data_IF_828812241073
#
_entry.id   IF_828812241073
#
_cell.length_a   1.000
_cell.length_b   1.000
_cell.length_c   1.000
_cell.angle_alpha   90.00
_cell.angle_beta   90.00
_cell.angle_gamma   90.00
#
_symmetry.space_group_name_H-M   'P 1'
#
loop_
_entity.id
_entity.type
_entity.pdbx_description
1 polymer ?
#
# COMPACT_ATOMS: atom_id res chain seq x y z
N UNK A 1 33.53 5.47 -32.29
CA UNK A 1 34.19 6.98 -30.89
C UNK A 1 33.06 7.45 -31.31
N UNK A 2 32.05 7.78 -30.17
CA UNK A 2 30.92 8.53 -30.54
C UNK A 2 30.86 8.52 -28.39
N UNK A 3 30.03 9.36 -27.83
CA UNK A 3 30.58 9.31 -26.26
C UNK A 3 29.49 9.38 -25.66
N UNK A 4 29.34 8.82 -24.37
CA UNK A 4 28.10 8.45 -23.59
C UNK A 4 27.80 10.00 -22.70
N UNK A 5 26.58 9.74 -22.51
CA UNK A 5 25.97 10.97 -21.62
C UNK A 5 24.13 10.35 -22.23
N UNK A 6 23.83 10.83 -20.59
CA UNK A 6 23.85 11.28 -19.47
C UNK A 6 22.95 10.86 -18.33
N UNK A 7 23.50 9.72 -17.96
CA UNK A 7 22.11 9.26 -16.52
C UNK A 7 22.92 10.22 -15.20
N UNK A 8 21.80 11.62 -15.20
CA UNK A 8 21.86 12.43 -13.92
C UNK A 8 21.47 11.98 -12.85
N UNK A 9 22.89 11.94 -11.89
CA UNK A 9 22.48 11.14 -10.55
C UNK A 9 23.45 12.01 -9.49
N UNK A 10 22.25 13.24 -8.72
CA UNK A 10 22.48 13.71 -7.73
C UNK A 10 22.59 12.47 -6.44
N UNK A 11 23.87 12.16 -6.18
CA UNK A 11 23.96 11.05 -4.79
C UNK A 11 25.42 12.13 -4.39
N UNK A 12 25.84 12.47 -2.79
CA UNK A 12 26.86 13.30 -2.77
C UNK A 12 27.50 11.79 -1.83
N UNK A 13 28.71 12.14 -1.88
CA UNK A 13 30.24 11.48 -1.73
C UNK A 13 30.23 10.77 -0.28
N UNK A 14 30.57 9.76 -0.17
CA UNK A 14 30.88 8.78 0.77
C UNK A 14 32.01 9.41 2.13
N UNK A 15 31.94 10.20 3.26
CA UNK A 15 33.26 10.07 3.52
C UNK A 15 33.76 9.03 4.00
N UNK A 16 34.75 8.70 4.98
CA UNK A 16 35.73 7.76 5.32
C UNK A 16 35.47 7.09 6.64
N UNK A 17 36.34 5.74 6.42
CA UNK A 17 36.19 5.27 7.48
C UNK A 17 36.04 5.81 9.05
N UNK A 18 35.19 5.63 9.86
CA UNK A 18 35.38 5.65 10.87
C UNK A 18 35.67 4.60 12.20
N UNK A 19 36.61 4.53 12.88
CA UNK A 19 36.69 3.52 13.92
C UNK A 19 36.18 2.98 14.09
N UNK A 20 36.30 1.80 14.80
CA UNK A 20 35.51 0.70 15.72
C UNK A 20 35.32 0.90 16.99
N UNK A 21 34.52 1.57 17.92
CA UNK A 21 34.17 1.95 18.85
C UNK A 21 35.36 0.59 20.06
N UNK A 22 35.80 1.31 20.98
CA UNK A 22 36.69 0.22 22.06
C UNK A 22 35.48 -0.29 22.88
N UNK A 23 35.58 -1.49 23.23
CA UNK A 23 35.00 -2.79 23.41
C UNK A 23 33.89 -2.24 25.08
N UNK A 24 34.97 -1.41 25.71
CA UNK A 24 33.81 -0.83 27.13
C UNK A 24 33.17 0.42 26.62
N UNK A 25 32.97 1.35 25.39
CA UNK A 25 32.05 2.02 25.29
C UNK A 25 30.62 1.52 24.12
N UNK A 26 30.67 0.25 23.60
CA UNK A 26 30.15 -0.97 23.48
C UNK A 26 29.28 -1.39 24.52
N UNK A 27 30.13 -1.61 25.52
CA UNK A 27 29.22 -2.68 26.88
C UNK A 27 28.56 -1.30 27.45
N UNK A 28 28.90 0.10 27.55
CA UNK A 28 28.24 0.75 28.48
C UNK A 28 27.20 1.03 27.66
N UNK A 29 27.31 1.52 26.35
CA UNK A 29 26.31 1.41 25.04
C UNK A 29 24.87 -0.23 25.50
N UNK A 30 25.03 -1.13 25.33
CA UNK A 30 24.72 -1.89 26.10
C UNK A 30 24.06 -2.08 27.20
N UNK A 31 24.86 -1.62 28.35
CA UNK A 31 24.14 -1.75 29.54
C UNK A 31 22.93 -0.36 29.77
N UNK A 32 23.49 0.87 28.75
CA UNK A 32 22.26 2.35 28.62
C UNK A 32 21.27 1.27 27.82
N UNK A 33 21.42 0.41 26.79
CA UNK A 33 20.32 -0.25 26.05
C UNK A 33 19.33 -1.16 26.31
N UNK A 34 20.04 -1.60 27.76
CA UNK A 34 19.20 -2.73 28.08
C UNK A 34 18.68 -2.18 29.55
N UNK A 35 19.28 -1.00 29.98
CA UNK A 35 18.47 -0.24 31.02
C UNK A 35 17.34 0.72 31.05
N UNK A 36 17.56 1.25 29.32
CA UNK A 36 16.51 2.09 28.86
C UNK A 36 15.53 1.00 28.29
N UNK A 37 15.85 -0.10 27.65
CA UNK A 37 14.23 -1.12 27.44
C UNK A 37 13.89 -1.72 28.76
N UNK A 38 14.68 -1.51 29.46
CA UNK A 38 13.76 -1.88 31.20
C UNK A 38 13.32 -0.40 31.18
N UNK A 39 13.30 0.55 31.25
CA UNK A 39 12.92 1.95 32.00
C UNK A 39 11.58 2.11 30.81
N UNK A 40 11.91 1.40 29.28
CA UNK A 40 11.06 1.62 27.90
C UNK A 40 10.05 0.44 28.72
N UNK A 41 10.36 -0.81 29.39
CA UNK A 41 9.22 -1.74 29.67
C UNK A 41 8.43 -1.09 31.11
N UNK A 42 9.06 -0.84 31.95
CA UNK A 42 8.86 -0.48 33.14
C UNK A 42 7.98 0.93 33.13
N UNK A 43 8.38 2.06 32.10
CA UNK A 43 7.47 3.50 32.39
C UNK A 43 6.36 3.23 30.98
N UNK A 44 6.24 1.85 30.48
CA UNK A 44 5.37 1.93 29.71
C UNK A 44 4.37 1.13 30.44
N UNK A 45 4.89 0.30 31.52
CA UNK A 45 3.73 -0.82 32.06
C UNK A 45 2.92 0.52 33.43
N UNK A 46 3.82 1.02 33.98
CA UNK A 46 3.26 2.04 34.74
C UNK A 46 2.80 3.56 34.61
N UNK A 47 2.13 3.73 33.77
CA UNK A 47 1.86 5.05 33.18
C UNK A 47 0.37 4.23 33.36
N UNK A 48 -0.44 4.66 34.35
CA UNK A 48 -1.67 4.04 34.26
C UNK A 48 -2.26 4.72 33.34
N UNK A 49 -3.18 3.52 32.45
CA UNK A 49 -4.47 4.02 31.74
C UNK A 49 -5.44 4.66 32.61
N UNK A 50 -6.19 5.46 32.26
CA UNK A 50 -6.87 6.23 32.24
C UNK A 50 -7.90 5.43 31.46
N UNK A 51 -8.82 3.99 31.38
CA UNK A 51 -9.66 3.81 31.37
C UNK A 51 -9.71 2.45 31.53
N UNK A 52 -10.44 2.09 31.74
CA UNK A 52 -10.62 0.29 32.06
C UNK A 52 -10.18 -0.38 30.98
N UNK A 53 -10.15 -1.45 30.39
CA UNK A 53 -9.90 -2.25 29.33
C UNK A 53 -11.59 -2.42 28.87
N UNK A 54 -11.80 -2.05 27.72
CA UNK A 54 -13.59 -2.38 27.93
C UNK A 54 -14.03 -4.16 27.57
N UNK A 55 -14.81 -4.46 28.08
CA UNK A 55 -15.08 -5.37 27.72
C UNK A 55 -15.30 -5.68 26.60
N UNK A 56 -15.46 -7.06 25.99
CA UNK A 56 -15.98 -7.10 24.85
C UNK A 56 -17.51 -6.87 25.02
N UNK A 57 -17.78 -6.35 23.91
CA UNK A 57 -19.45 -5.62 24.22
C UNK A 57 -20.30 -6.77 23.25
N UNK A 58 -21.28 -6.88 23.31
CA UNK A 58 -21.63 -8.24 22.10
C UNK A 58 -22.84 -7.61 21.43
N UNK A 59 -23.46 -6.05 21.65
CA UNK A 59 -23.72 -5.29 21.32
C UNK A 59 -23.19 -5.07 19.97
N UNK A 60 -23.66 -5.05 17.71
CA UNK A 60 -23.41 -4.19 17.13
C UNK A 60 -22.72 -2.83 17.82
N UNK A 61 -21.79 -2.25 16.76
CA UNK A 61 -21.57 -0.70 16.38
C UNK A 61 -22.58 0.32 16.08
N UNK A 62 -23.38 0.81 16.33
CA UNK A 62 -24.49 2.36 16.73
C UNK A 62 -23.83 2.71 14.99
N UNK A 63 -25.02 2.30 14.52
CA UNK A 63 -25.27 3.23 12.81
C UNK A 63 -25.19 4.71 12.69
N UNK A 64 -25.27 5.65 13.77
CA UNK A 64 -25.39 7.07 14.11
C UNK A 64 -24.52 6.88 15.04
N UNK A 65 -24.24 8.62 15.51
CA UNK A 65 -23.26 9.20 16.56
C UNK A 65 -21.55 8.84 16.42
N UNK A 66 -21.13 8.25 15.59
CA UNK A 66 -19.94 7.93 15.19
C UNK A 66 -19.20 8.96 13.97
N UNK A 67 -18.66 9.82 14.62
CA UNK A 67 -17.85 11.23 13.93
C UNK A 67 -16.68 11.55 13.68
N UNK A 68 -15.69 10.71 14.89
CA UNK A 68 -14.61 10.84 15.02
C UNK A 68 -13.40 9.47 15.07
N UNK A 69 -13.01 9.17 13.91
CA UNK A 69 -12.80 7.33 13.70
C UNK A 69 -11.15 8.06 13.57
N UNK A 70 -10.49 6.95 14.31
CA UNK A 70 -9.01 6.78 14.37
C UNK A 70 -8.36 5.13 13.21
N UNK A 71 -7.96 5.46 12.67
CA UNK A 71 -7.37 4.19 12.07
C UNK A 71 -5.98 3.66 12.55
N UNK A 72 -5.32 2.89 12.96
CA UNK A 72 -3.72 2.45 13.63
C UNK A 72 -3.50 1.47 12.85
N UNK A 73 -2.89 1.62 11.53
CA UNK A 73 -1.62 1.25 11.05
C UNK A 73 -0.35 1.61 11.07
N UNK A 74 0.51 1.42 11.41
CA UNK A 74 1.98 1.68 11.69
C UNK A 74 3.19 1.43 10.92
N UNK A 75 2.52 1.27 9.63
CA UNK A 75 3.61 0.75 8.61
C UNK A 75 4.34 1.62 7.88
N UNK A 76 5.27 1.49 7.10
CA UNK A 76 6.30 2.11 6.64
C UNK A 76 6.03 1.77 4.96
N UNK A 77 5.52 0.44 4.84
CA UNK A 77 5.23 -0.02 3.45
C UNK A 77 4.34 0.83 2.50
N UNK A 78 4.61 0.88 1.35
CA UNK A 78 3.39 1.60 0.27
C UNK A 78 2.62 0.94 -0.10
N UNK A 79 2.69 -0.49 0.00
CA UNK A 79 1.50 -1.74 -0.70
C UNK A 79 0.36 -1.92 1.11
N UNK A 80 1.33 -1.63 1.82
CA UNK A 80 0.38 -1.71 3.22
C UNK A 80 -0.60 -0.66 3.64
N UNK A 81 -0.21 0.46 3.07
CA UNK A 81 -1.03 1.44 3.00
C UNK A 81 -1.82 1.76 2.22
N UNK A 82 -1.67 1.21 0.91
CA UNK A 82 -3.00 1.15 -0.22
C UNK A 82 -3.91 0.37 0.38
N UNK A 83 -3.40 -0.48 0.98
CA UNK A 83 -4.84 -1.66 1.56
C UNK A 83 -5.32 -1.16 2.86
N UNK A 84 -5.06 0.56 2.90
CA UNK A 84 -6.49 1.28 4.15
C UNK A 84 -6.92 1.87 3.15
N UNK A 85 -6.88 1.79 1.95
CA UNK A 85 -8.26 2.41 0.52
C UNK A 85 -9.43 1.72 0.85
N UNK A 86 -9.93 0.83 0.68
CA UNK A 86 -11.09 0.30 0.33
C UNK A 86 -11.82 0.32 2.24
N UNK A 87 -11.22 0.66 3.39
CA UNK A 87 -12.04 0.58 4.22
C UNK A 87 -11.99 2.20 4.48
N UNK A 88 -11.08 3.16 3.93
CA UNK A 88 -11.55 4.69 4.07
C UNK A 88 -13.04 4.92 3.17
N UNK A 89 -13.04 4.41 2.04
CA UNK A 89 -14.20 4.18 1.07
C UNK A 89 -15.12 3.58 1.63
N UNK A 90 -15.23 2.29 2.20
CA UNK A 90 -16.43 1.65 2.89
C UNK A 90 -17.02 3.00 4.51
N UNK A 91 -15.68 3.31 4.84
CA UNK A 91 -16.35 4.34 6.53
C UNK A 91 -17.13 5.35 5.89
N UNK A 92 -16.64 5.98 4.70
CA UNK A 92 -17.50 7.37 3.93
C UNK A 92 -18.80 6.34 4.06
N UNK A 93 -19.13 5.70 2.83
CA UNK A 93 -20.64 5.09 3.20
C UNK A 93 -21.36 4.77 4.38
N UNK A 94 -20.64 4.31 5.60
CA UNK A 94 -21.04 3.70 6.42
C UNK A 94 -21.47 4.44 7.61
N UNK A 95 -20.52 5.82 7.61
CA UNK A 95 -20.33 6.77 7.84
C UNK A 95 -20.38 8.23 7.74
N UNK A 96 -21.15 8.82 7.07
CA UNK A 96 -21.18 9.80 6.23
C UNK A 96 -20.80 10.93 7.23
N UNK A 97 -20.13 11.95 6.26
CA UNK A 97 -19.40 13.34 7.32
C UNK A 97 -18.30 13.01 8.24
N UNK A 98 -18.11 11.43 8.49
CA UNK A 98 -17.19 11.06 10.30
C UNK A 98 -15.58 11.22 9.62
N UNK A 99 -14.77 11.93 10.17
CA UNK A 99 -13.65 12.09 10.20
C UNK A 99 -12.63 11.27 10.28
N UNK A 100 -12.12 10.69 9.79
CA UNK A 100 -10.83 9.50 10.10
C UNK A 100 -9.29 10.63 10.23
N UNK A 101 -9.55 10.09 11.22
CA UNK A 101 -7.25 10.18 11.43
C UNK A 101 -6.38 9.02 11.50
N UNK A 102 -5.71 9.14 10.94
CA UNK A 102 -4.80 7.65 10.40
C UNK A 102 -3.23 8.16 10.88
N UNK A 103 -3.11 6.77 11.65
CA UNK A 103 -1.32 6.74 12.34
C UNK A 103 -0.65 5.38 11.81
N UNK A 104 0.00 6.31 10.39
CA UNK A 104 0.38 5.72 10.05
C UNK A 104 2.38 5.71 9.74
N UNK A 105 2.54 5.04 9.11
CA UNK A 105 4.28 5.10 8.95
C UNK A 105 4.50 5.34 7.90
N UNK A 106 6.15 6.23 6.96
CA UNK A 106 6.48 6.18 6.03
C UNK A 106 6.44 7.80 5.72
N UNK A 107 7.36 8.23 4.97
CA UNK A 107 7.47 9.89 4.69
C UNK A 107 6.34 10.43 3.90
N UNK A 108 5.58 9.51 2.68
CA UNK A 108 4.84 10.45 1.68
C UNK A 108 3.31 9.51 1.75
N UNK A 109 2.91 9.35 3.11
CA UNK A 109 1.75 8.94 3.55
C UNK A 109 0.63 9.96 3.43
N UNK A 110 0.65 11.30 3.65
CA UNK A 110 -0.16 12.07 3.30
C UNK A 110 -0.48 12.24 2.11
N UNK A 111 0.11 12.11 1.00
CA UNK A 111 0.30 12.38 -0.40
C UNK A 111 -1.25 10.60 -0.86
N UNK A 112 -0.61 9.61 -0.04
CA UNK A 112 -1.74 8.29 -0.52
C UNK A 112 -3.07 8.85 -0.26
N UNK A 113 -2.98 9.75 0.81
CA UNK A 113 -4.87 10.04 1.51
C UNK A 113 -5.05 11.42 1.10
N UNK A 114 -4.41 12.07 0.30
CA UNK A 114 -5.27 13.78 0.30
C UNK A 114 -6.56 13.79 -0.33
N UNK A 115 -6.83 12.27 -1.14
CA UNK A 115 -8.18 12.95 -2.25
C UNK A 115 -9.27 12.18 -1.42
N UNK A 116 -9.07 11.96 -0.16
CA UNK A 116 -10.04 11.24 0.45
C UNK A 116 -10.46 12.66 1.36
N UNK A 117 -11.95 13.16 1.06
CA UNK A 117 -12.52 13.72 1.93
C UNK A 117 -13.20 13.86 3.12
N UNK A 118 -13.22 12.28 3.44
CA UNK A 118 -13.19 11.94 5.14
C UNK A 118 -12.05 12.00 6.15
N UNK A 119 -10.71 11.86 5.26
CA UNK A 119 -9.50 12.08 5.82
C UNK A 119 -9.12 13.32 6.64
N UNK A 120 -9.11 13.37 7.85
CA UNK A 120 -8.11 14.17 8.61
C UNK A 120 -6.91 14.38 8.65
N UNK A 121 -6.17 14.29 9.75
CA UNK A 121 -5.13 14.07 10.09
C UNK A 121 -4.63 13.08 9.46
N UNK A 122 -3.43 12.83 9.45
CA UNK A 122 -2.12 11.98 9.34
C UNK A 122 -1.30 12.14 9.85
N UNK A 123 -1.49 11.09 11.15
CA UNK A 123 -0.16 10.74 12.02
C UNK A 123 1.03 10.26 11.29
N UNK A 124 2.39 10.71 10.59
CA UNK A 124 3.54 10.14 10.43
C UNK A 124 4.29 9.08 11.58
N UNK A 125 4.15 8.15 11.85
CA UNK A 125 5.08 7.92 12.80
C UNK A 125 6.52 7.97 12.46
N UNK A 126 7.91 7.27 13.06
CA UNK A 126 9.03 7.75 13.40
C UNK A 126 9.35 5.78 12.64
N UNK A 127 10.42 5.98 11.43
CA UNK A 127 10.85 4.57 11.26
C UNK A 127 11.63 3.80 12.12
N UNK A 128 12.19 4.77 13.13
CA UNK A 128 13.11 4.17 14.57
C UNK A 128 12.42 5.15 15.47
N UNK A 129 11.36 4.82 16.54
CA UNK A 129 10.84 5.20 17.22
C UNK A 129 11.94 5.37 18.47
N UNK A 130 12.77 4.32 18.61
CA UNK A 130 14.13 4.76 19.97
C UNK A 130 14.67 5.38 19.66
N UNK A 131 15.05 5.84 18.05
CA UNK A 131 16.15 6.98 17.59
C UNK A 131 15.50 8.34 17.73
N UNK A 132 14.14 8.58 17.58
CA UNK A 132 13.59 9.62 17.54
C UNK A 132 12.44 9.73 18.80
N UNK A 133 12.57 9.64 20.38
CA UNK A 133 11.48 9.23 21.27
C UNK A 133 10.90 10.60 21.26
N UNK A 134 11.42 11.81 21.50
CA UNK A 134 10.56 12.94 21.18
C UNK A 134 9.13 12.75 20.03
N UNK A 135 9.83 12.88 18.63
CA UNK A 135 8.75 12.85 17.93
C UNK A 135 7.87 11.83 17.79
N UNK A 136 7.97 10.17 18.13
CA UNK A 136 6.87 9.63 18.60
C UNK A 136 5.71 9.68 19.73
N UNK A 137 7.05 10.66 20.80
CA UNK A 137 6.14 11.38 22.02
C UNK A 137 5.38 12.14 21.61
N UNK A 138 5.42 13.10 20.89
CA UNK A 138 4.32 14.17 19.79
C UNK A 138 3.75 13.46 19.21
N UNK A 139 3.72 12.76 18.36
CA UNK A 139 2.41 11.79 17.87
C UNK A 139 1.48 11.25 19.10
N UNK A 140 1.89 10.86 20.18
CA UNK A 140 1.57 9.82 20.64
C UNK A 140 0.21 10.90 21.73
N UNK A 141 0.76 12.30 22.05
CA UNK A 141 0.53 13.17 22.77
C UNK A 141 -0.83 13.96 21.73
N UNK A 142 -0.57 14.52 20.34
CA UNK A 142 -1.34 14.65 19.30
C UNK A 142 -2.49 13.65 18.89
N UNK A 143 -2.20 12.43 18.99
CA UNK A 143 -3.50 11.33 19.00
C UNK A 143 -4.06 11.37 19.84
N UNK A 144 -3.31 11.69 21.72
CA UNK A 144 -4.46 11.68 22.56
C UNK A 144 -5.25 12.90 23.47
N UNK A 145 -4.66 13.86 22.70
CA UNK A 145 -5.53 14.86 22.71
C UNK A 145 -6.87 14.62 21.99
N UNK A 146 -7.21 14.71 21.34
CA UNK A 146 -8.31 14.09 20.54
C UNK A 146 -9.09 12.56 21.13
N UNK A 147 -10.55 12.92 21.17
CA UNK A 147 -11.41 11.93 21.50
C UNK A 147 -11.80 11.41 20.39
N UNK A 148 -12.00 10.07 20.06
CA UNK A 148 -12.41 9.33 19.24
C UNK A 148 -13.30 8.43 19.19
N UNK A 149 -14.57 8.19 18.61
CA UNK A 149 -15.32 7.57 18.96
C UNK A 149 -15.52 5.88 18.72
N UNK A 150 -14.98 5.81 17.30
CA UNK A 150 -13.87 4.47 16.69
C UNK A 150 -12.18 4.30 16.60
N UNK A 151 -12.23 3.48 17.16
CA UNK A 151 -10.34 3.23 16.70
C UNK A 151 -10.56 1.78 15.97
N UNK A 152 -9.88 1.96 15.33
CA UNK A 152 -9.52 0.66 14.14
C UNK A 152 -7.89 0.32 14.07
N UNK A 153 -7.98 -1.26 14.60
CA UNK A 153 -6.80 -1.98 13.93
C UNK A 153 -6.85 -2.82 12.74
N UNK A 154 -6.69 -2.49 11.42
CA UNK A 154 -7.22 -3.60 10.66
C UNK A 154 -6.20 -4.79 10.04
N UNK A 155 -5.10 -4.44 10.74
CA UNK A 155 -3.50 -5.09 10.81
C UNK A 155 -4.42 -6.84 11.81
N UNK A 156 -4.12 -7.69 11.11
CA UNK A 156 -4.26 -8.76 11.89
C UNK A 156 -2.86 -9.09 12.67
N UNK A 157 -1.55 -9.08 12.45
CA UNK A 157 -0.13 -9.18 12.63
C UNK A 157 0.06 -8.40 13.67
N UNK A 158 -0.01 -6.74 13.31
CA UNK A 158 0.76 -6.05 13.72
C UNK A 158 0.87 -5.59 15.53
N UNK A 159 1.51 -6.20 16.72
CA UNK A 159 1.22 -5.84 17.68
C UNK A 159 1.31 -4.03 18.35
N UNK A 160 1.74 -3.33 17.22
CA UNK A 160 2.30 -1.99 17.51
C UNK A 160 0.89 -1.10 17.27
N UNK A 161 -0.22 -1.74 16.15
CA UNK A 161 -1.34 -0.80 16.31
C UNK A 161 -2.12 -1.06 17.08
N UNK A 162 -2.16 -2.30 18.01
CA UNK A 162 -2.93 -2.75 19.38
C UNK A 162 -2.83 -1.88 20.56
N UNK A 163 -0.88 -1.59 20.84
CA UNK A 163 -0.42 -0.71 21.63
C UNK A 163 -0.63 0.61 21.43
N UNK A 164 -0.78 1.02 20.25
CA UNK A 164 -1.04 2.26 19.96
C UNK A 164 -2.49 2.64 20.38
N UNK A 165 -3.60 1.45 19.98
CA UNK A 165 -4.90 1.68 20.13
C UNK A 165 -5.41 1.82 21.68
N UNK A 166 -4.69 1.15 22.43
CA UNK A 166 -5.39 0.94 23.75
C UNK A 166 -4.68 1.94 25.05
N UNK A 167 -4.02 2.97 23.77
CA UNK A 167 -3.54 4.27 24.24
C UNK A 167 -4.35 5.25 24.24
N UNK A 168 -5.20 5.33 23.44
CA UNK A 168 -5.91 6.50 22.37
C UNK A 168 -7.44 6.77 23.24
N UNK A 169 -7.94 7.90 23.09
CA UNK A 169 -9.14 8.20 23.77
C UNK A 169 -10.33 7.66 23.30
N UNK A 170 -10.93 6.31 23.64
CA UNK A 170 -11.93 5.96 22.74
C UNK A 170 -12.83 5.49 23.09
N UNK A 171 -14.38 5.45 22.46
CA UNK A 171 -15.69 4.71 23.06
C UNK A 171 -15.23 3.20 22.66
N UNK A 172 -15.57 3.13 21.29
CA UNK A 172 -15.47 1.94 20.19
C UNK A 172 -13.51 1.65 19.90
N UNK A 173 -13.65 0.32 20.08
CA UNK A 173 -12.07 -0.51 19.54
C UNK A 173 -12.25 -1.28 18.95
N UNK A 174 -12.13 -1.92 17.43
CA UNK A 174 -12.20 -2.69 17.20
C UNK A 174 -11.07 -3.48 16.81
N UNK A 175 -10.86 -4.48 16.05
CA UNK A 175 -10.19 -5.21 15.49
C UNK A 175 -10.09 -6.67 15.60
N UNK A 176 -8.73 -7.92 14.83
CA UNK A 176 -8.82 -9.06 15.18
C UNK A 176 -8.59 -9.60 16.47
N UNK A 177 -9.16 -10.96 16.60
CA UNK A 177 -8.33 -11.79 17.69
C UNK A 177 -8.22 -12.88 17.05
N UNK A 178 -6.92 -13.94 17.79
CA UNK A 178 -6.63 -14.73 17.01
C UNK A 178 -4.79 -14.81 17.87
N UNK A 179 -3.91 -14.72 16.85
CA UNK A 179 -3.17 -14.23 17.21
C UNK A 179 -2.43 -13.17 18.11
N UNK A 180 -3.18 -12.12 18.44
CA UNK A 180 -3.48 -11.12 19.60
C UNK A 180 -4.39 -11.37 20.18
N UNK A 181 -4.18 -11.56 21.61
CA UNK A 181 -5.29 -10.86 22.75
C UNK A 181 -6.45 -9.97 22.22
N UNK A 182 -7.83 -10.35 22.31
CA UNK A 182 -9.00 -9.90 22.56
C UNK A 182 -8.89 -8.37 23.14
N UNK A 183 -7.94 -8.55 24.56
CA UNK A 183 -7.92 -7.44 25.56
C UNK A 183 -8.43 -6.06 24.90
N UNK A 184 -8.68 -5.26 25.73
CA UNK A 184 -8.98 -3.85 24.99
C UNK A 184 -9.60 -3.72 23.95
N UNK A 185 -9.87 -4.81 23.58
CA UNK A 185 -11.08 -3.94 22.08
C UNK A 185 -12.32 -4.83 22.76
N UNK A 186 -13.25 -3.27 22.38
CA UNK A 186 -14.75 -3.64 22.36
C UNK A 186 -15.13 -5.15 21.52
N UNK A 187 -14.74 -4.67 20.17
CA UNK A 187 -14.98 -5.76 19.05
C UNK A 187 -14.27 -6.54 18.52
N UNK A 188 -14.31 -7.58 18.73
CA UNK A 188 -12.97 -8.71 18.73
C UNK A 188 -13.31 -9.86 17.65
N UNK A 189 -13.22 -9.54 16.74
CA UNK A 189 -13.54 -10.20 14.64
C UNK A 189 -12.18 -11.67 15.49
N UNK A 190 -13.00 -13.05 15.24
CA UNK A 190 -11.94 -13.65 15.17
C UNK A 190 -11.97 -14.18 13.73
N UNK A 191 -10.17 -13.71 13.10
CA UNK A 191 -9.79 -13.88 11.89
C UNK A 191 -10.49 -14.72 11.48
N UNK A 192 -11.29 -14.46 10.05
CA UNK A 192 -11.63 -16.06 8.97
C UNK A 192 -10.40 -16.73 8.42
N UNK A 193 -10.76 -17.79 8.73
CA UNK A 193 -9.86 -18.94 7.82
C UNK A 193 -9.83 -18.97 6.25
N UNK A 194 -11.55 -18.74 5.92
CA UNK A 194 -11.22 -18.69 4.20
C UNK A 194 -10.92 -17.26 3.48
N UNK A 195 -11.01 -16.33 4.19
CA UNK A 195 -10.86 -14.62 3.85
C UNK A 195 -9.51 -14.63 4.24
N UNK A 196 -8.73 -14.38 3.58
CA UNK A 196 -7.27 -13.66 3.82
C UNK A 196 -6.88 -12.81 3.31
N UNK A 197 -7.27 -11.99 2.81
CA UNK A 197 -6.93 -10.74 1.61
C UNK A 197 -6.45 -9.70 2.43
N UNK A 198 -5.64 -9.35 2.20
CA UNK A 198 -4.94 -8.27 3.36
C UNK A 198 -5.92 -7.28 3.39
N UNK A 199 -5.94 -6.76 1.86
CA UNK A 199 -6.41 -5.46 1.52
C UNK A 199 -8.70 -5.37 1.77
N UNK A 200 -9.13 -6.73 1.99
CA UNK A 200 -10.30 -6.91 2.05
C UNK A 200 -10.90 -7.19 3.58
N UNK A 201 -9.72 -7.24 4.58
CA UNK A 201 -9.87 -7.90 5.77
C UNK A 201 -10.71 -6.64 6.88
N UNK A 202 -9.83 -5.49 6.46
CA UNK A 202 -10.21 -4.41 7.37
C UNK A 202 -11.58 -3.86 6.66
N UNK A 203 -12.47 -3.83 5.63
CA UNK A 203 -13.83 -3.82 5.68
C UNK A 203 -14.32 -4.62 5.88
N UNK A 204 -14.23 -6.17 6.20
CA UNK A 204 -14.87 -6.93 6.41
C UNK A 204 -14.51 -6.87 8.07
N UNK A 205 -13.94 -6.33 8.86
CA UNK A 205 -13.76 -6.24 10.44
C UNK A 205 -14.78 -5.21 10.60
N UNK A 206 -14.90 -4.04 10.06
CA UNK A 206 -15.81 -2.79 9.87
C UNK A 206 -17.34 -3.72 9.91
N UNK A 207 -17.79 -4.25 8.73
CA UNK A 207 -19.14 -5.26 8.54
C UNK A 207 -19.18 -5.81 9.77
N UNK A 208 -18.42 -6.40 10.24
CA UNK A 208 -18.87 -7.86 11.26
C UNK A 208 -18.98 -6.75 12.83
N UNK A 209 -18.29 -6.04 12.86
CA UNK A 209 -18.43 -4.68 14.01
C UNK A 209 -19.80 -4.09 13.84
N UNK A 210 -20.54 -3.71 12.88
CA UNK A 210 -21.81 -3.22 12.98
C UNK A 210 -22.76 -4.34 12.63
N UNK A 211 -22.47 -5.31 11.82
CA UNK A 211 -24.00 -6.25 12.05
C UNK A 211 -23.97 -7.47 12.58
N UNK A 212 -22.09 -7.77 13.35
CA UNK A 212 -22.20 -9.22 13.62
C UNK A 212 -22.52 -10.49 12.83
N UNK A 213 -22.12 -9.99 11.33
CA UNK A 213 -22.45 -10.75 10.64
C UNK A 213 -20.99 -10.74 9.52
N UNK A 214 -20.23 -11.69 9.37
CA UNK A 214 -19.27 -12.05 8.31
C UNK A 214 -19.98 -11.36 6.52
N UNK A 215 -19.22 -9.82 6.46
CA UNK A 215 -20.26 -9.29 5.30
C UNK A 215 -19.50 -10.46 3.48
N UNK A 216 -20.26 -10.16 2.60
CA UNK A 216 -19.66 -10.74 1.30
C UNK A 216 -18.22 -10.26 1.08
N UNK A 217 -17.26 -11.16 1.00
CA UNK A 217 -16.05 -10.74 0.75
C UNK A 217 -15.89 -10.46 -0.92
N UNK A 218 -16.64 -10.75 -1.58
CA UNK A 218 -16.75 -10.66 -2.68
C UNK A 218 -17.31 -8.51 -3.54
N UNK A 219 -18.27 -8.46 -2.28
CA UNK A 219 -18.28 -7.06 -2.31
C UNK A 219 -17.88 -5.82 -1.29
N UNK A 220 -16.01 -5.90 -1.80
CA UNK A 220 -15.55 -5.27 -1.16
C UNK A 220 -15.07 -4.19 -2.28
N UNK A 221 -15.12 -2.95 -2.13
CA UNK A 221 -14.61 -1.64 -2.28
C UNK A 221 -12.86 -1.50 -3.15
N UNK A 222 -12.63 -1.73 -4.36
CA UNK A 222 -11.27 -2.28 -4.57
C UNK A 222 -10.68 -0.78 -4.06
N UNK A 223 -8.81 -1.15 -4.29
CA UNK A 223 -8.03 -0.08 -3.91
C UNK A 223 -8.22 1.19 -4.81
N UNK A 224 -7.97 2.42 -4.20
CA UNK A 224 -8.39 3.39 -4.88
C UNK A 224 -7.55 4.36 -4.20
N UNK A 225 -6.73 5.57 -5.24
CA UNK A 225 -5.69 6.62 -4.94
C UNK A 225 -6.45 7.76 -4.85
N UNK A 226 -8.10 7.72 -5.69
CA UNK A 226 -8.81 8.92 -6.05
C UNK A 226 -7.95 9.83 -6.36
N UNK A 227 -7.10 9.42 -8.06
CA UNK A 227 -6.13 10.16 -8.26
C UNK A 227 -7.00 11.29 -8.91
N UNK A 228 -6.39 12.74 -8.97
CA UNK A 228 -7.65 14.04 -8.66
C UNK A 228 -7.64 14.20 -10.72
N UNK A 229 -8.06 14.39 -10.89
CA UNK A 229 -8.27 15.10 -12.90
C UNK A 229 -7.09 15.43 -13.48
N UNK A 230 -6.94 16.30 -12.72
CA UNK A 230 -5.41 16.50 -13.48
C UNK A 230 -4.10 16.05 -13.05
N UNK A 231 -4.18 15.11 -12.18
CA UNK A 231 -2.95 14.02 -12.30
C UNK A 231 -2.93 12.71 -13.13
N UNK A 232 -4.34 13.05 -13.49
CA UNK A 232 -4.70 11.92 -14.77
C UNK A 232 -4.15 12.01 -16.49
N UNK A 233 -4.67 13.43 -16.22
CA UNK A 233 -4.28 14.40 -17.39
C UNK A 233 -2.61 14.85 -17.38
N UNK A 234 -1.62 14.47 -16.73
CA UNK A 234 -0.42 14.90 -16.52
C UNK A 234 -0.18 13.77 -16.64
N UNK A 235 -0.41 12.68 -16.47
CA UNK A 235 0.10 10.98 -16.26
C UNK A 235 -0.06 10.57 -18.25
N UNK A 236 -1.55 11.03 -18.63
CA UNK A 236 -1.42 10.79 -20.06
C UNK A 236 -0.39 11.50 -20.49
N UNK A 237 -0.44 13.08 -20.64
CA UNK A 237 1.10 14.09 -21.20
C UNK A 237 2.01 13.04 -21.07
N UNK A 238 2.36 12.94 -19.66
CA UNK A 238 3.83 12.73 -19.75
C UNK A 238 4.41 11.38 -19.83
N UNK A 239 3.82 10.47 -20.33
CA UNK A 239 3.69 9.25 -20.73
C UNK A 239 3.59 9.43 -22.73
N UNK A 240 2.67 10.14 -23.47
CA UNK A 240 3.07 10.66 -24.46
C UNK A 240 4.50 11.24 -24.99
N UNK A 241 5.11 11.96 -24.09
CA UNK A 241 6.03 12.47 -24.03
C UNK A 241 7.45 11.47 -24.04
N UNK A 242 7.38 10.58 -23.39
CA UNK A 242 8.31 9.43 -23.10
C UNK A 242 7.76 8.61 -24.39
N UNK A 243 6.62 8.51 -25.04
CA UNK A 243 7.13 7.37 -26.21
C UNK A 243 7.04 8.71 -27.80
N UNK A 244 7.57 9.83 -27.29
CA UNK A 244 8.66 10.64 -28.40
C UNK A 244 7.00 11.12 -29.46
N UNK A 245 5.44 11.43 -28.59
CA UNK A 245 4.42 11.64 -29.07
C UNK A 245 4.13 12.91 -29.04
N UNK A 246 3.11 13.49 -29.79
CA UNK A 246 2.39 15.05 -29.16
C UNK A 246 1.30 14.69 -28.41
N UNK A 247 1.29 15.62 -27.17
CA UNK A 247 0.38 15.63 -26.44
C UNK A 247 -0.92 15.25 -26.77
N UNK A 248 -1.53 15.85 -28.31
CA UNK A 248 -2.38 15.64 -28.69
C UNK A 248 -3.13 14.22 -29.46
N UNK A 249 -1.85 13.80 -29.78
CA UNK A 249 -2.41 12.47 -30.48
C UNK A 249 -2.74 11.34 -29.69
N UNK A 250 -3.63 10.58 -30.09
CA UNK A 250 -4.09 9.14 -29.37
C UNK A 250 -3.23 8.40 -28.67
N UNK A 251 -2.92 7.84 -27.82
CA UNK A 251 -1.65 7.10 -27.08
C UNK A 251 -2.32 5.65 -27.92
N UNK A 252 -1.36 4.93 -28.34
CA UNK A 252 -1.77 3.44 -28.46
C UNK A 252 -1.74 2.80 -27.28
N UNK A 253 -2.52 1.59 -27.32
CA UNK A 253 -2.28 0.54 -26.29
C UNK A 253 -1.14 0.80 -25.46
N UNK A 254 -0.97 0.94 -24.14
CA UNK A 254 0.14 0.78 -23.60
C UNK A 254 0.40 -0.53 -22.68
N UNK A 255 1.18 -1.48 -22.68
CA UNK A 255 1.89 -2.65 -21.69
C UNK A 255 2.63 -2.06 -20.91
N UNK A 256 2.69 -1.79 -19.55
CA UNK A 256 3.61 -1.00 -18.57
C UNK A 256 3.92 -2.22 -17.59
N UNK A 257 5.34 -1.95 -17.82
CA UNK A 257 5.94 -3.49 -16.38
C UNK A 257 6.71 -2.69 -15.61
N UNK A 258 6.52 -3.60 -14.28
CA UNK A 258 7.58 -3.47 -12.71
C UNK A 258 8.10 -4.40 -12.99
N UNK A 259 9.51 -4.44 -12.77
CA UNK A 259 10.25 -5.62 -13.38
C UNK A 259 10.79 -6.46 -11.34
N UNK A 260 11.25 -4.80 -10.71
CA UNK A 260 11.77 -5.23 -9.38
C UNK A 260 10.98 -5.89 -8.05
N UNK A 261 11.39 -6.83 -7.49
CA UNK A 261 10.86 -7.04 -6.06
C UNK A 261 12.13 -7.17 -5.31
N UNK A 262 11.78 -7.94 -3.66
CA UNK A 262 12.63 -7.99 -2.70
C UNK A 262 12.87 -9.13 -2.45
N UNK A 263 14.22 -9.61 -1.92
CA UNK A 263 14.25 -10.86 -1.38
C UNK A 263 14.14 -11.98 -2.37
N UNK A 264 13.85 -13.26 -1.64
CA UNK A 264 13.50 -14.35 -3.09
C UNK A 264 12.42 -14.76 -3.51
N UNK A 265 11.67 -13.33 -4.20
CA UNK A 265 10.53 -13.08 -4.64
C UNK A 265 10.93 -12.20 -6.06
N UNK A 266 12.10 -11.99 -6.54
CA UNK A 266 13.11 -11.27 -7.57
C UNK A 266 13.47 -12.45 -8.50
N UNK A 267 12.81 -12.09 -9.63
CA UNK A 267 13.40 -12.89 -10.95
C UNK A 267 14.59 -12.27 -11.87
N UNK A 268 15.13 -12.96 -12.41
CA UNK A 268 16.50 -12.72 -12.81
C UNK A 268 16.26 -11.51 -14.26
N UNK A 269 16.60 -10.75 -14.83
CA UNK A 269 16.74 -9.88 -15.78
C UNK A 269 16.54 -11.06 -17.09
N UNK A 270 17.07 -12.31 -17.20
CA UNK A 270 16.71 -13.07 -18.57
C UNK A 270 15.43 -13.48 -18.68
N UNK A 271 14.86 -13.71 -17.16
CA UNK A 271 13.45 -14.62 -17.19
C UNK A 271 12.54 -13.12 -17.68
N UNK A 272 12.80 -12.04 -17.44
CA UNK A 272 11.96 -10.27 -17.50
C UNK A 272 12.01 -10.74 -19.09
N UNK A 273 13.45 -10.59 -19.49
CA UNK A 273 13.73 -10.53 -21.52
C UNK A 273 12.66 -11.67 -21.65
N UNK A 274 12.82 -13.08 -21.42
CA UNK A 274 12.05 -13.84 -22.21
C UNK A 274 10.33 -13.46 -22.31
N UNK A 275 9.81 -13.16 -20.83
CA UNK A 275 8.41 -12.37 -20.59
C UNK A 275 8.03 -11.64 -21.22
N UNK A 276 9.02 -10.41 -21.43
CA UNK A 276 8.73 -9.36 -22.68
C UNK A 276 9.15 -9.65 -24.10
N UNK A 277 9.79 -10.44 -24.66
CA UNK A 277 9.84 -11.25 -25.77
C UNK A 277 8.49 -11.27 -26.24
N UNK A 278 7.87 -12.33 -25.66
CA UNK A 278 6.53 -13.00 -25.55
C UNK A 278 5.44 -11.81 -25.83
N UNK A 279 5.12 -11.35 -24.70
CA UNK A 279 4.45 -10.16 -24.95
C UNK A 279 4.98 -8.99 -25.92
N UNK A 280 5.90 -8.67 -26.10
CA UNK A 280 5.75 -7.76 -27.54
C UNK A 280 5.62 -8.68 -28.33
N UNK A 281 5.98 -9.77 -28.61
CA UNK A 281 5.46 -10.17 -30.04
C UNK A 281 3.82 -11.05 -30.27
N UNK A 282 3.27 -10.83 -29.51
CA UNK A 282 1.73 -10.96 -28.83
C UNK A 282 0.74 -9.68 -28.80
N UNK A 283 1.51 -8.74 -29.14
CA UNK A 283 1.17 -7.29 -28.65
C UNK A 283 1.96 -6.54 -29.68
N UNK A 284 1.87 -6.46 -31.07
CA UNK A 284 2.20 -5.59 -32.23
C UNK A 284 2.00 -4.35 -32.00
N UNK A 285 1.04 -3.86 -31.96
CA UNK A 285 0.12 -2.64 -32.09
C UNK A 285 0.01 -1.76 -30.37
N UNK A 286 1.16 -2.17 -29.17
CA UNK A 286 1.20 -1.71 -28.43
C UNK A 286 2.47 -1.04 -28.08
N UNK A 287 2.67 -0.07 -27.30
CA UNK A 287 3.89 0.59 -26.72
C UNK A 287 4.12 0.04 -25.34
N UNK A 288 5.25 0.11 -24.83
CA UNK A 288 5.51 -0.64 -23.61
C UNK A 288 6.76 0.58 -22.84
N UNK A 289 6.02 0.26 -21.69
CA UNK A 289 7.18 1.20 -20.50
C UNK A 289 7.65 0.38 -19.34
N UNK A 290 8.64 0.72 -19.23
CA UNK A 290 8.99 0.00 -17.60
C UNK A 290 8.78 1.15 -16.65
N UNK A 291 8.36 0.66 -15.52
CA UNK A 291 8.37 1.44 -14.30
C UNK A 291 9.87 1.31 -13.41
N UNK A 292 10.46 2.06 -13.09
CA UNK A 292 11.69 1.45 -12.54
C UNK A 292 11.85 1.53 -11.03
N UNK A 293 12.15 1.40 -10.54
CA UNK A 293 12.51 1.42 -8.46
C UNK A 293 13.53 2.39 -8.48
N UNK A 294 13.31 2.61 -6.75
CA UNK A 294 13.93 3.40 -6.52
C UNK A 294 15.33 3.72 -6.52
N UNK A 295 15.77 2.13 -6.78
CA UNK A 295 17.59 2.53 -7.07
C UNK A 295 17.70 2.20 -8.65
N UNK A 296 16.77 2.38 -9.58
CA UNK A 296 17.16 2.77 -10.97
C UNK A 296 17.74 1.84 -12.05
N UNK A 297 17.61 -0.17 -11.21
CA UNK A 297 17.35 -1.05 -12.02
C UNK A 297 16.17 -1.31 -13.06
N UNK A 298 17.02 -1.00 -13.72
CA UNK A 298 15.96 -1.39 -15.32
C UNK A 298 16.76 -2.88 -15.82
N UNK A 299 15.67 -4.07 -16.15
CA UNK A 299 15.30 -5.24 -16.64
C UNK A 299 15.46 -5.34 -17.68
N UNK A 300 14.61 -4.03 -18.47
CA UNK A 300 14.29 -3.67 -20.20
C UNK A 300 14.99 -2.54 -20.67
N UNK A 301 16.29 -2.94 -20.10
CA UNK A 301 17.18 -1.37 -20.48
C UNK A 301 17.37 -1.22 -21.69
N UNK A 302 17.15 -0.21 -22.44
CA UNK A 302 17.41 0.25 -24.05
C UNK A 302 16.40 -0.26 -24.86
N UNK A 303 15.41 -1.36 -24.41
CA UNK A 303 14.59 -1.76 -25.35
C UNK A 303 13.00 -1.12 -25.37
N UNK A 304 13.01 -0.57 -24.20
CA UNK A 304 11.83 -0.16 -23.88
C UNK A 304 12.10 1.49 -23.09
N UNK A 305 11.05 2.42 -23.26
CA UNK A 305 10.85 3.97 -22.63
C UNK A 305 11.10 3.29 -21.26
N UNK A 306 11.61 3.72 -20.36
CA UNK A 306 11.93 3.67 -18.54
C UNK A 306 11.34 5.28 -17.90
N UNK A 307 10.56 4.61 -17.17
CA UNK A 307 10.19 5.84 -15.93
C UNK A 307 10.41 5.67 -14.13
N UNK A 308 11.07 6.61 -13.47
CA UNK A 308 10.76 7.07 -12.37
C UNK A 308 10.25 7.81 -11.76
N UNK A 309 9.67 8.02 -10.67
CA UNK A 309 9.04 8.90 -9.67
C UNK A 309 8.95 8.51 -8.34
N UNK A 310 9.80 9.39 -7.48
CA UNK A 310 9.95 9.21 -5.91
C UNK A 310 8.32 9.34 -5.59
N UNK A 311 7.85 10.32 -6.59
CA UNK A 311 6.38 10.93 -5.84
C UNK A 311 5.33 9.27 -6.64
N UNK A 312 4.48 8.75 -5.42
CA UNK A 312 3.30 7.54 -5.71
C UNK A 312 2.56 8.02 -6.30
N UNK A 313 1.88 9.33 -6.07
CA UNK A 313 1.14 9.99 -7.10
C UNK A 313 1.34 9.93 -8.24
N UNK A 314 2.50 10.80 -8.53
CA UNK A 314 2.92 11.00 -9.96
C UNK A 314 3.19 9.41 -10.75
N UNK A 315 3.62 8.24 -10.11
CA UNK A 315 4.12 7.46 -10.59
C UNK A 315 2.44 6.78 -11.02
N UNK A 316 1.64 6.73 -10.22
CA UNK A 316 -0.05 6.11 -10.23
C UNK A 316 -0.62 7.11 -11.27
N UNK A 317 -0.27 8.04 -11.66
CA UNK A 317 -0.85 8.57 -13.06
C UNK A 317 -0.21 7.94 -13.96
N UNK A 318 0.78 7.74 -14.35
CA UNK A 318 1.40 7.08 -15.42
C UNK A 318 1.04 6.11 -15.61
N UNK A 319 1.17 5.11 -14.17
CA UNK A 319 0.16 3.83 -14.64
C UNK A 319 -1.05 4.04 -15.08
N UNK A 320 -2.04 4.84 -14.62
CA UNK A 320 -3.46 5.31 -15.08
C UNK A 320 -3.49 5.23 -16.09
N UNK A 321 -2.68 5.40 -17.15
CA UNK A 321 -2.66 5.98 -18.59
C UNK A 321 -2.35 4.68 -19.68
N UNK A 322 -1.75 3.69 -18.46
CA UNK A 322 -1.38 2.16 -19.43
C UNK A 322 -2.94 1.34 -19.29
N UNK A 323 -3.42 0.32 -20.04
CA UNK A 323 -4.08 -0.60 -20.14
C UNK A 323 -4.00 -2.24 -19.42
N UNK A 324 -2.31 -2.51 -19.74
CA UNK A 324 -1.77 -3.46 -18.44
C UNK A 324 -0.88 -3.40 -17.91
N UNK A 325 -0.97 -3.40 -16.72
CA UNK A 325 0.98 -3.11 -16.10
C UNK A 325 0.80 -5.21 -15.70
N UNK A 326 2.11 -5.08 -15.77
CA UNK A 326 2.63 -6.61 -15.07
C UNK A 326 3.74 -6.39 -14.48
N UNK A 327 3.66 -6.89 -13.30
CA UNK A 327 4.30 -6.68 -11.96
C UNK A 327 5.21 -7.72 -11.53
N UNK A 328 5.93 -7.95 -10.58
CA UNK A 328 6.27 -9.00 -9.42
C UNK A 328 5.50 -8.36 -8.07
N UNK A 329 5.32 -9.45 -7.22
CA UNK A 329 4.69 -8.71 -5.99
C UNK A 329 5.77 -7.75 -5.08
N UNK A 330 4.76 -6.56 -4.53
CA UNK A 330 5.73 -5.55 -4.39
C UNK A 330 5.06 -4.69 -4.14
N UNK A 331 5.58 -3.94 -3.28
CA UNK A 331 4.12 -2.09 -3.11
C UNK A 331 3.30 -1.60 -4.65
N UNK A 332 4.21 -2.14 -5.14
CA UNK A 332 3.45 -0.96 -6.89
C UNK A 332 2.91 -1.73 -6.80
N UNK A 333 2.91 -3.05 -7.23
CA UNK A 333 1.55 -3.75 -7.81
C UNK A 333 -0.16 -3.19 -7.20
N UNK A 334 0.13 -2.82 -5.57
CA UNK A 334 -0.97 -2.10 -5.08
C UNK A 334 -1.36 -0.75 -5.37
N UNK A 335 0.11 -0.09 -6.07
CA UNK A 335 -0.40 1.50 -6.59
C UNK A 335 -0.99 1.30 -7.80
N UNK A 336 -0.25 0.64 -8.91
CA UNK A 336 -1.39 0.22 -9.56
C UNK A 336 -2.39 0.00 -9.53
N UNK A 337 -3.33 -0.92 -8.76
CA UNK A 337 -4.35 -1.35 -8.46
C UNK A 337 -5.07 -0.06 -8.34
N UNK A 338 -4.78 0.84 -7.08
CA UNK A 338 -4.79 2.01 -6.55
C UNK A 338 -5.21 3.10 -7.87
N UNK A 339 -4.46 3.30 -8.64
CA UNK A 339 -4.31 4.29 -9.83
C UNK A 339 -5.59 3.69 -10.67
N UNK A 340 -6.57 3.17 -10.81
CA UNK A 340 -8.01 3.04 -11.55
C UNK A 340 -7.44 3.10 -12.71
N UNK A 341 -7.15 2.64 -13.57
CA UNK A 341 -6.32 2.72 -14.57
C UNK A 341 -6.14 1.37 -15.59
N UNK A 342 -4.96 0.73 -15.47
CA UNK A 342 -4.47 -0.65 -16.43
C UNK A 342 -5.42 -1.80 -15.17
N UNK A 343 -5.32 -3.22 -16.15
CA UNK A 343 -5.68 -4.24 -15.40
C UNK A 343 -3.69 -4.67 -15.02
N UNK A 344 -4.39 -5.16 -13.79
CA UNK A 344 -3.04 -5.59 -12.73
C UNK A 344 -2.82 -7.02 -13.01
N UNK A 345 -1.49 -7.49 -13.19
CA UNK A 345 -1.30 -8.54 -13.22
C UNK A 345 0.08 -8.82 -12.52
N UNK A 346 -0.34 -9.49 -11.50
CA UNK A 346 0.50 -9.93 -10.30
C UNK A 346 1.51 -11.09 -10.95
N UNK A 347 2.69 -10.82 -10.57
CA UNK A 347 3.88 -12.56 -10.49
C UNK A 347 3.84 -12.80 -8.61
N UNK A 348 3.53 -13.98 -8.72
CA UNK A 348 3.83 -15.03 -7.39
C UNK A 348 4.65 -16.15 -7.85
N UNK A 349 6.07 -15.81 -6.52
CA UNK A 349 6.67 -17.06 -6.69
C UNK A 349 7.12 -17.75 -5.25
N UNK A 350 7.44 -16.92 -4.58
CA UNK A 350 7.00 -17.25 -2.88
C UNK A 350 5.81 -16.78 -2.04
N UNK A 351 4.75 -15.91 -2.32
CA UNK A 351 4.26 -15.13 -1.52
C UNK A 351 2.95 -15.77 -1.90
N UNK A 352 1.69 -16.55 -0.92
CA UNK A 352 0.48 -16.66 -1.31
C UNK A 352 -0.62 -15.46 -2.17
N UNK A 353 -0.76 -15.64 -3.43
CA UNK A 353 -1.65 -14.45 -4.06
C UNK A 353 -2.91 -14.24 -3.31
N UNK A 354 -3.06 -15.26 -2.48
CA UNK A 354 -4.82 -15.14 -1.53
C UNK A 354 -5.27 -14.19 -0.95
N UNK A 355 -3.47 -13.94 -0.22
CA UNK A 355 -3.32 -12.97 0.52
C UNK A 355 -2.86 -11.71 0.49
N UNK A 356 -1.88 -11.34 -0.90
CA UNK A 356 -2.00 -9.95 -1.38
C UNK A 356 -2.06 -10.02 -2.72
N UNK A 357 -2.86 -10.71 -3.54
CA UNK A 357 -2.98 -10.80 -4.95
C UNK A 357 -3.71 -9.36 -5.22
N UNK A 358 -3.51 -8.79 -6.31
CA UNK A 358 -4.33 -7.44 -6.94
C UNK A 358 -5.72 -8.22 -7.05
N UNK A 359 -6.73 -7.17 -6.70
CA UNK A 359 -7.94 -7.69 -6.64
C UNK A 359 -8.92 -6.62 -7.67
N UNK A 360 -10.58 -6.17 -7.68
CA UNK A 360 -11.07 -5.71 -8.77
C UNK A 360 -10.78 -5.69 -10.38
N UNK A 361 -11.40 -5.04 -10.61
CA UNK A 361 -11.95 -4.76 -12.36
C UNK A 361 -10.70 -5.54 -13.48
N UNK A 362 -10.76 -6.84 -13.06
CA UNK A 362 -10.11 -7.82 -13.83
C UNK A 362 -8.52 -7.96 -13.47
N UNK A 363 -8.11 -7.26 -12.47
CA UNK A 363 -6.95 -7.71 -11.71
C UNK A 363 -6.46 -9.36 -11.66
N UNK A 364 -5.52 -9.85 -11.60
CA UNK A 364 -5.20 -11.29 -11.77
C UNK A 364 -3.92 -11.49 -10.94
N UNK A 365 -3.76 -12.34 -10.05
CA UNK A 365 -2.52 -12.83 -9.41
C UNK A 365 -2.47 -14.36 -10.26
N UNK A 366 -0.97 -14.37 -10.83
CA UNK A 366 -0.50 -15.61 -11.10
C UNK A 366 0.53 -16.22 -10.56
N UNK A 367 0.33 -17.66 -10.51
CA UNK A 367 1.40 -18.48 -9.60
C UNK A 367 2.45 -18.38 -10.58
N UNK A 368 3.88 -18.09 -10.79
CA UNK A 368 4.74 -18.49 -11.64
C UNK A 368 5.58 -19.46 -11.18
N UNK A 369 5.48 -20.52 -10.37
CA UNK A 369 5.84 -21.63 -9.84
C UNK A 369 5.48 -22.77 -10.77
N UNK A 370 6.54 -23.37 -11.37
CA UNK A 370 6.46 -24.60 -12.25
C UNK A 370 5.95 -23.98 -13.82
N UNK A 371 6.30 -22.62 -13.97
CA UNK A 371 5.50 -21.96 -15.14
C UNK A 371 6.90 -21.13 -15.98
N UNK A 372 7.25 -21.48 -17.29
CA UNK A 372 8.21 -20.54 -17.96
C UNK A 372 7.91 -19.47 -17.62
N UNK A 373 9.10 -18.09 -18.37
CA UNK A 373 8.65 -16.63 -18.45
C UNK A 373 7.85 -16.70 -19.78
N UNK A 374 7.93 -17.79 -20.84
CA UNK A 374 7.32 -17.73 -22.02
C UNK A 374 5.93 -18.15 -22.15
N UNK A 375 5.70 -19.41 -21.31
CA UNK A 375 4.29 -19.44 -21.40
C UNK A 375 3.63 -18.47 -20.49
N UNK A 376 3.94 -18.16 -18.77
CA UNK A 376 2.90 -16.79 -18.46
C UNK A 376 2.61 -15.65 -19.21
N UNK A 377 4.10 -15.58 -20.19
CA UNK A 377 3.99 -14.22 -21.21
C UNK A 377 2.32 -14.57 -22.57
N UNK A 378 2.25 -15.61 -22.72
CA UNK A 378 1.17 -16.56 -23.99
C UNK A 378 0.32 -15.70 -23.12
N UNK A 379 0.05 -17.01 -21.50
CA UNK A 379 -0.86 -16.39 -21.03
C UNK A 379 -1.68 -15.28 -20.41
N UNK A 380 -0.92 -14.00 -20.57
CA UNK A 380 -1.06 -12.98 -20.26
C UNK A 380 -1.59 -12.46 -21.12
N UNK A 381 -0.85 -12.69 -22.49
CA UNK A 381 -1.81 -11.99 -23.77
C UNK A 381 -2.89 -12.73 -23.93
N UNK A 382 -3.18 -13.72 -24.05
CA UNK A 382 -4.60 -14.15 -24.17
C UNK A 382 -5.17 -13.33 -23.16
N UNK A 383 -5.26 -13.83 -21.84
CA UNK A 383 -6.29 -13.05 -21.09
C UNK A 383 -6.50 -11.45 -21.41
N UNK A 384 -5.30 -10.74 -22.26
CA UNK A 384 -5.33 -8.82 -21.67
C UNK A 384 -5.87 -8.82 -23.76
N UNK A 385 -5.98 -10.18 -24.55
CA UNK A 385 -6.59 -9.91 -26.54
C UNK A 385 -7.88 -10.17 -26.06
N UNK A 386 -8.69 -10.45 -24.76
CA UNK A 386 -10.14 -10.71 -25.21
C UNK A 386 -10.65 -9.19 -24.63
N UNK A 387 -9.94 -8.67 -24.30
CA UNK A 387 -10.59 -7.67 -23.53
C UNK A 387 -9.99 -6.17 -24.32
N UNK A 388 -9.00 -6.13 -24.48
CA UNK A 388 -8.62 -5.45 -25.85
C UNK A 388 -9.60 -4.75 -27.19
N UNK A 389 -10.61 -5.96 -27.69
CA UNK A 389 -11.30 -6.09 -28.15
C UNK A 389 -12.87 -5.60 -28.13
N UNK A 390 -13.13 -5.35 -26.64
CA UNK A 390 -14.17 -4.66 -25.70
C UNK A 390 -14.35 -3.07 -25.19
N UNK A 391 -13.26 -2.59 -25.43
CA UNK A 391 -12.92 -1.30 -24.37
C UNK A 391 -12.73 -0.08 -25.83
N UNK A 392 -13.99 0.45 -26.17
CA UNK A 392 -14.25 1.50 -26.05
C UNK A 392 -14.01 2.65 -25.16
N UNK A 393 -12.85 2.95 -24.98
CA UNK A 393 -13.06 4.32 -23.87
C UNK A 393 -13.42 5.18 -24.26
N UNK A 394 -14.88 5.24 -24.04
CA UNK A 394 -15.93 5.75 -24.30
C UNK A 394 -15.85 6.85 -22.76
N UNK A 395 -15.79 8.04 -22.66
CA UNK A 395 -15.73 8.89 -21.35
C UNK A 395 -17.32 8.88 -20.62
N UNK A 396 -17.00 7.77 -19.94
CA UNK A 396 -18.40 7.62 -18.95
C UNK A 396 -18.17 8.39 -17.67
N UNK A 397 -19.15 9.68 -17.42
CA UNK A 397 -18.99 10.34 -16.72
C UNK A 397 -19.21 9.46 -15.15
N UNK A 398 -18.61 10.25 -13.93
CA UNK A 398 -19.72 10.40 -12.78
C UNK A 398 -20.88 9.90 -12.81
N UNK A 399 -20.82 8.66 -12.00
CA UNK A 399 -22.09 8.23 -11.65
C UNK A 399 -22.21 8.67 -10.28
N UNK A 400 -22.72 9.85 -9.76
CA UNK A 400 -23.34 10.08 -8.50
C UNK A 400 -24.18 8.88 -7.81
N UNK A 401 -23.69 8.54 -6.64
CA UNK A 401 -24.70 7.78 -5.70
C UNK A 401 -23.58 7.73 -4.31
#
# INVERSE_FOLDING_TARGET
MIPPGAIRSDLPDRPGAVDRPTPVIAYLFRALHDWSRKLARHGLQHIQASDPPGSVVDSPLPRTGIHRILICRPNHRLGNLLLLTPLLAELQHSYPGAQVDLVVGGQRSNALFQSFPNVGSVFRLPRHAFRQPLKFLRVLLAVRRERYDLAIDPDVRSRSSRLLLGRCRTTYRIGFSGIKSAQGLTHAMPIPVAQRHMGQLPVLLLRWAMSRRAGNPTDVPSLDLSLFEHERIWGRQRLAELLDRSADDPLPPVVALFTHATGAKRYEDAWWMQLFATLHARFPNHAFLEILPVHGHASLAGLVPAYYSSSPRRLASIIAAAQLFVTADCGVMHLACAASGPRVIGLFQRTDPAVYGPYGSGNRAISTLGHSAAELGADIARSGSAQFAGTDFGCHGTAAY
#
